data_IF_569667980292
#
_entry.id   IF_569667980292
#
_cell.length_a   1.000
_cell.length_b   1.000
_cell.length_c   1.000
_cell.angle_alpha   90.00
_cell.angle_beta   90.00
_cell.angle_gamma   90.00
#
_symmetry.space_group_name_H-M   'P 1'
#
loop_
_entity.id
_entity.type
_entity.pdbx_description
1 polymer ?
#
# COMPACT_ATOMS: atom_id res chain seq x y z
N UNK A 1 -13.80 19.00 0.79
CA UNK A 1 -13.77 17.90 1.83
C UNK A 1 -12.14 17.28 1.14
N UNK A 2 -11.26 17.20 1.33
CA UNK A 2 -10.11 16.89 1.33
C UNK A 2 -10.44 15.36 1.53
N UNK A 3 -10.30 14.47 0.35
CA UNK A 3 -10.74 13.01 0.23
C UNK A 3 -9.43 12.33 1.19
N UNK A 4 -9.78 11.94 2.55
CA UNK A 4 -8.73 11.51 3.67
C UNK A 4 -8.02 10.28 2.44
N UNK A 5 -6.37 10.60 2.33
CA UNK A 5 -5.88 10.01 1.45
C UNK A 5 -5.50 8.79 2.09
N UNK A 6 -5.76 6.98 1.36
CA UNK A 6 -5.39 5.84 2.45
C UNK A 6 -4.67 5.39 1.31
N UNK A 7 -4.32 4.35 1.82
CA UNK A 7 -3.50 3.24 0.64
C UNK A 7 -4.37 2.42 -0.30
N UNK A 8 -5.38 2.04 -0.13
CA UNK A 8 -6.58 1.68 -1.16
C UNK A 8 -6.73 2.72 -2.09
N UNK A 9 -6.86 4.02 -2.01
CA UNK A 9 -6.69 4.87 -2.97
C UNK A 9 -5.34 4.84 -3.99
N UNK A 10 -4.19 4.83 -3.42
CA UNK A 10 -2.88 5.12 -4.00
C UNK A 10 -2.92 3.86 -4.88
N UNK A 11 -3.34 2.54 -4.28
CA UNK A 11 -3.43 1.53 -5.00
C UNK A 11 -4.16 1.15 -6.21
N UNK A 12 -5.34 2.11 -6.35
CA UNK A 12 -5.88 1.84 -7.31
C UNK A 12 -5.73 2.98 -8.37
N UNK A 13 -5.61 4.29 -8.07
CA UNK A 13 -4.57 4.77 -8.81
C UNK A 13 -3.48 4.55 -9.65
N UNK A 14 -2.49 3.72 -8.77
CA UNK A 14 -1.78 3.12 -9.50
C UNK A 14 -1.96 1.95 -10.66
N UNK A 15 -3.84 1.75 -10.87
CA UNK A 15 -4.01 1.05 -11.89
C UNK A 15 -4.08 -0.39 -11.05
N UNK A 16 -4.47 -0.52 -9.74
CA UNK A 16 -4.69 -1.78 -9.20
C UNK A 16 -4.33 -2.28 -8.39
N UNK A 17 -4.20 -3.65 -7.99
CA UNK A 17 -3.06 -4.48 -7.46
C UNK A 17 -2.37 -4.96 -8.29
N UNK A 18 -3.02 -5.70 -9.56
CA UNK A 18 -2.30 -6.30 -10.45
C UNK A 18 -1.09 -5.73 -10.76
N UNK A 19 -1.28 -3.95 -11.47
CA UNK A 19 -0.77 -3.06 -12.36
C UNK A 19 0.69 -2.97 -11.16
N UNK A 20 -0.04 -2.71 -10.02
CA UNK A 20 1.37 -2.41 -8.95
C UNK A 20 2.64 -3.46 -8.75
N UNK A 21 1.66 -5.20 -8.45
CA UNK A 21 2.62 -6.54 -9.02
C UNK A 21 3.70 -6.18 -9.85
N UNK A 22 2.88 -5.85 -11.15
CA UNK A 22 3.66 -5.75 -12.35
C UNK A 22 4.78 -5.15 -12.17
N UNK A 23 4.33 -3.82 -11.75
CA UNK A 23 5.45 -2.64 -11.98
C UNK A 23 6.61 -2.73 -11.13
N UNK A 24 6.29 -3.87 -9.73
CA UNK A 24 7.30 -4.17 -8.87
C UNK A 24 8.28 -5.19 -9.37
N UNK A 25 7.62 -5.94 -10.33
CA UNK A 25 8.52 -7.02 -10.94
C UNK A 25 9.35 -6.67 -12.46
N UNK A 26 9.11 -5.35 -12.73
CA UNK A 26 9.60 -4.89 -13.67
C UNK A 26 10.43 -4.12 -13.41
N UNK A 27 10.46 -3.50 -11.63
CA UNK A 27 11.60 -2.79 -11.44
C UNK A 27 12.79 -3.78 -10.51
N UNK A 28 12.18 -4.97 -10.67
CA UNK A 28 13.71 -6.15 -9.91
C UNK A 28 12.93 -6.33 -8.50
N UNK A 29 11.71 -6.00 -7.93
CA UNK A 29 11.24 -5.96 -6.59
C UNK A 29 10.14 -7.20 -6.42
N UNK A 30 10.58 -8.30 -6.18
CA UNK A 30 9.79 -9.44 -5.67
C UNK A 30 8.62 -9.19 -4.76
N UNK A 31 7.63 -9.72 -4.99
CA UNK A 31 6.09 -8.73 -3.83
C UNK A 31 4.94 -10.09 -4.77
N UNK A 32 4.25 -10.28 -3.48
CA UNK A 32 2.86 -10.70 -4.20
C UNK A 32 1.82 -9.85 -3.81
N UNK A 33 0.96 -10.51 -4.74
CA UNK A 33 -0.85 -9.50 -4.34
C UNK A 33 -1.33 -9.66 -2.52
N UNK A 34 -1.31 -10.77 -2.15
CA UNK A 34 -1.41 -10.82 -0.99
C UNK A 34 -0.37 -9.92 0.00
N UNK A 35 0.62 -9.06 -0.32
CA UNK A 35 2.06 -8.35 0.67
C UNK A 35 1.01 -7.02 0.43
N UNK A 36 0.21 -6.85 -0.89
CA UNK A 36 -0.06 -5.78 -1.49
C UNK A 36 -1.44 -5.57 -0.56
N UNK A 37 -1.81 -6.36 -0.63
CA UNK A 37 -3.76 -6.32 -0.13
C UNK A 37 -3.57 -5.65 1.59
N UNK A 38 -2.08 -6.45 2.39
CA UNK A 38 -1.60 -5.92 3.56
C UNK A 38 -1.21 -4.52 3.70
N UNK A 39 -0.59 -3.95 2.92
CA UNK A 39 -0.57 -2.34 2.86
C UNK A 39 -1.46 -1.53 3.24
N UNK A 40 -2.76 -2.17 2.81
CA UNK A 40 -4.05 -1.25 3.92
C UNK A 40 -3.89 -1.65 5.17
N UNK A 41 -3.72 -2.23 6.01
CA UNK A 41 -3.03 -2.49 7.92
C UNK A 41 -2.04 -2.02 7.87
N UNK A 42 -0.65 -2.36 7.10
CA UNK A 42 0.77 -1.65 7.79
C UNK A 42 1.48 -0.49 7.21
N UNK A 43 0.50 -0.18 6.07
CA UNK A 43 1.09 0.75 4.98
C UNK A 43 1.81 0.37 3.80
N UNK A 44 2.26 0.91 2.98
CA UNK A 44 3.66 0.80 1.68
C UNK A 44 4.87 1.22 2.13
N UNK A 45 5.57 -0.12 2.04
CA UNK A 45 6.86 0.14 2.50
C UNK A 45 7.47 1.20 1.25
N UNK A 46 8.67 1.78 2.39
CA UNK A 46 9.36 2.96 1.07
C UNK A 46 10.05 2.27 0.27
N UNK A 47 10.42 1.15 0.22
CA UNK A 47 11.37 0.46 -1.12
C UNK A 47 10.34 0.49 -2.55
N UNK A 48 8.98 0.76 -1.96
CA UNK A 48 7.82 0.33 -3.09
C UNK A 48 7.50 1.50 -3.76
N UNK A 49 8.02 2.62 -2.82
CA UNK A 49 7.62 4.13 -2.97
C UNK A 49 8.08 4.73 -4.82
N UNK A 50 9.38 4.13 -5.02
CA UNK A 50 9.87 4.69 -6.17
C UNK A 50 9.33 3.87 -7.57
N UNK A 51 8.37 2.97 -7.26
CA UNK A 51 7.50 2.39 -8.37
C UNK A 51 6.37 2.47 -8.56
N UNK A 52 5.36 2.95 -7.25
CA UNK A 52 4.09 3.50 -7.00
C UNK A 52 4.28 5.07 -7.46
N UNK A 53 5.22 6.36 -7.14
CA UNK A 53 4.94 7.42 -7.47
C UNK A 53 4.79 7.53 -8.53
N UNK A 54 5.97 7.01 -9.39
CA UNK A 54 5.69 7.14 -10.87
C UNK A 54 4.15 6.77 -11.66
N UNK A 55 4.05 5.92 -11.16
CA UNK A 55 2.17 5.34 -11.71
C UNK A 55 1.20 6.21 -10.75
N UNK A 56 1.06 7.05 -9.84
CA UNK A 56 0.39 8.23 -9.43
C UNK A 56 0.37 9.47 -9.63
N UNK A 57 -0.60 10.50 -9.15
CA UNK A 57 -0.45 11.77 -9.51
C UNK A 57 0.61 11.91 -7.70
N UNK A 58 0.51 10.81 -6.51
CA UNK A 58 1.38 11.18 -5.23
C UNK A 58 2.33 11.33 -5.27
N UNK A 59 2.60 12.36 -4.41
CA UNK A 59 4.17 12.52 -4.19
C UNK A 59 4.49 11.71 -2.39
N UNK A 60 5.74 11.51 -2.36
CA UNK A 60 6.30 10.94 -0.76
C UNK A 60 5.34 11.44 0.53
N UNK A 61 4.95 12.40 0.77
CA UNK A 61 3.75 12.96 1.48
C UNK A 61 2.67 12.82 1.90
N UNK A 62 1.99 11.95 0.26
CA UNK A 62 1.22 11.36 0.37
C UNK A 62 0.82 9.62 1.25
N UNK A 63 2.16 9.58 0.54
CA UNK A 63 2.26 7.99 1.03
C UNK A 63 2.34 7.63 2.41
N UNK A 64 3.10 9.29 3.24
CA UNK A 64 3.50 8.87 4.67
C UNK A 64 2.22 9.31 5.02
N UNK A 65 1.50 9.96 4.43
CA UNK A 65 0.09 10.62 5.24
C UNK A 65 -0.73 8.87 5.35
N UNK A 66 -1.23 8.54 3.55
CA UNK A 66 -1.54 6.94 3.93
C UNK A 66 -0.89 6.05 4.84
N UNK A 67 0.28 5.91 5.29
CA UNK A 67 0.61 5.03 5.68
C UNK A 67 0.29 5.21 7.22
N UNK A 68 0.29 6.52 7.87
CA UNK A 68 0.31 7.07 9.23
C UNK A 68 -1.26 6.32 9.41
N UNK A 69 -2.65 6.70 8.35
CA UNK A 69 -3.59 6.09 8.46
C UNK A 69 -3.85 4.49 8.69
N UNK A 70 -2.98 3.85 7.64
CA UNK A 70 -2.96 2.79 7.91
C UNK A 70 -2.46 2.11 9.23
N UNK A 71 -1.48 2.37 9.68
CA UNK A 71 -1.18 2.16 10.99
C UNK A 71 -1.95 2.54 11.99
N UNK A 72 -2.81 3.76 12.42
CA UNK A 72 -3.44 3.87 12.61
C UNK A 72 -4.94 2.47 12.50
N UNK A 73 -4.90 2.01 11.83
CA UNK A 73 -5.96 1.06 12.09
C UNK A 73 -5.56 0.00 12.79
N UNK A 74 -6.28 -0.47 13.44
CA UNK A 74 -5.60 -1.73 14.31
C UNK A 74 -5.68 -2.79 13.42
N UNK A 75 -4.59 -3.60 13.97
CA UNK A 75 -4.23 -4.73 13.31
C UNK A 75 -5.47 -5.80 14.02
N UNK A 76 -6.19 -6.08 13.13
CA UNK A 76 -7.51 -7.45 13.73
C UNK A 76 -5.98 -8.47 14.37
N UNK A 77 -6.54 -8.62 15.83
CA UNK A 77 -5.76 -9.46 16.71
C UNK A 77 -5.80 -10.74 15.57
N UNK A 78 -5.42 -11.58 15.35
CA UNK A 78 -5.06 -12.94 14.56
C UNK A 78 -5.89 -13.74 15.91
N UNK A 79 -7.34 -14.08 15.63
CA UNK A 79 -7.39 -14.92 16.58
C UNK A 79 -6.61 -16.62 17.06
N UNK A 80 -5.84 -15.56 18.26
CA UNK A 80 -5.25 -17.36 18.63
C UNK A 80 -6.43 -18.30 18.63
N UNK A 81 -5.89 -19.52 17.87
CA UNK A 81 -6.44 -20.99 17.74
C UNK A 81 -6.15 -21.15 19.49
N UNK A 82 -7.38 -21.14 19.70
CA UNK A 82 -7.87 -21.86 20.57
C UNK A 82 -8.36 -23.15 20.69
N UNK A 83 -7.28 -24.28 20.93
CA UNK A 83 -6.79 -25.21 20.72
C UNK A 83 -8.23 -26.15 21.77
#
# INVERSE_FOLDING_TARGET
MEAEINVTKIIKEAGGVAAVERACLDAGVVITRDAIYKWRLTGIPDRHWRVLIPLTQYGPEEFYRANCVARATPYPEAQEAAE
#
